data_IF_149558748123
#
_entry.id   IF_149558748123
#
_cell.length_a   1.000
_cell.length_b   1.000
_cell.length_c   1.000
_cell.angle_alpha   90.00
_cell.angle_beta   90.00
_cell.angle_gamma   90.00
#
_symmetry.space_group_name_H-M   'P 1'
#
loop_
_entity.id
_entity.type
_entity.pdbx_description
1 polymer ?
#
# COMPACT_ATOMS: atom_id res chain seq x y z
N UNK A 1 5.44 49.44 27.43
CA UNK A 1 6.31 48.16 26.77
C UNK A 1 6.25 47.02 27.40
N UNK A 2 6.13 46.37 28.54
CA UNK A 2 5.91 45.08 29.22
C UNK A 2 4.46 44.25 28.34
N UNK A 3 3.30 45.32 28.13
CA UNK A 3 2.30 44.60 27.92
C UNK A 3 2.21 44.82 25.95
N UNK A 4 3.21 45.61 25.93
CA UNK A 4 2.94 45.39 24.41
C UNK A 4 3.85 44.44 23.71
N UNK A 5 4.90 43.95 24.69
CA UNK A 5 5.99 42.86 24.27
C UNK A 5 4.97 41.53 24.76
N UNK A 6 4.42 41.82 25.08
CA UNK A 6 3.22 40.40 25.29
C UNK A 6 2.16 40.04 24.64
N UNK A 7 1.85 41.17 23.94
CA UNK A 7 0.86 41.45 22.98
C UNK A 7 1.70 41.25 21.78
N UNK A 8 2.73 40.96 21.02
CA UNK A 8 3.49 40.98 20.03
C UNK A 8 3.91 39.07 20.18
N UNK A 9 4.21 38.96 21.17
CA UNK A 9 4.78 37.50 21.53
C UNK A 9 3.60 36.45 21.03
N UNK A 10 1.94 36.92 21.84
CA UNK A 10 1.18 35.97 21.32
C UNK A 10 0.56 36.40 20.37
N UNK A 11 0.52 37.49 19.66
CA UNK A 11 0.54 37.56 17.62
C UNK A 11 1.55 36.38 17.35
N UNK A 12 3.11 36.31 17.52
CA UNK A 12 3.60 35.85 16.98
C UNK A 12 3.73 34.49 16.84
N UNK A 13 2.97 33.85 18.34
CA UNK A 13 2.80 32.69 18.61
C UNK A 13 1.54 32.54 18.17
N UNK A 14 0.54 32.70 18.17
CA UNK A 14 -1.03 32.45 17.37
C UNK A 14 -0.84 32.55 15.71
N UNK A 15 0.22 32.96 14.93
CA UNK A 15 0.48 32.78 13.71
C UNK A 15 1.65 31.72 13.42
N UNK A 16 2.18 31.24 14.33
CA UNK A 16 3.14 30.12 14.42
C UNK A 16 2.31 29.00 14.35
N UNK A 17 1.10 28.90 15.26
CA UNK A 17 0.46 27.92 15.57
C UNK A 17 -0.47 27.63 14.37
N UNK A 18 -1.11 28.91 13.47
CA UNK A 18 -1.62 29.04 12.59
C UNK A 18 -1.36 28.05 11.65
N UNK A 19 -0.21 28.39 10.89
CA UNK A 19 1.17 27.82 10.36
C UNK A 19 1.23 26.09 10.79
N UNK A 20 1.92 26.52 11.90
CA UNK A 20 1.57 24.81 12.41
C UNK A 20 0.35 23.62 11.91
N UNK A 21 -0.57 24.10 11.93
CA UNK A 21 -1.56 23.38 11.80
C UNK A 21 -1.78 23.11 10.56
N UNK A 22 -2.17 24.33 9.46
CA UNK A 22 -2.17 24.38 8.31
C UNK A 22 -0.89 23.19 7.71
N UNK A 23 0.36 23.05 8.49
CA UNK A 23 0.82 22.29 7.49
C UNK A 23 0.72 20.82 7.41
N UNK A 24 0.41 20.54 9.13
CA UNK A 24 0.30 19.08 9.77
C UNK A 24 -1.60 18.42 8.97
N UNK A 25 -1.80 19.28 8.87
CA UNK A 25 -3.39 19.44 8.01
C UNK A 25 -2.86 18.87 6.52
N UNK A 26 -2.10 19.73 5.89
CA UNK A 26 -1.60 19.06 4.49
C UNK A 26 -0.89 17.71 4.17
N UNK A 27 0.21 17.67 5.56
CA UNK A 27 0.85 16.29 5.18
C UNK A 27 -0.36 14.86 5.85
N UNK A 28 -1.04 15.41 6.28
CA UNK A 28 -2.32 13.89 6.38
C UNK A 28 -3.34 14.16 5.42
N UNK A 29 -3.53 15.14 4.62
CA UNK A 29 -4.21 14.94 3.55
C UNK A 29 -3.00 13.89 2.49
N UNK A 30 -2.10 14.35 2.38
CA UNK A 30 -0.90 13.65 1.57
C UNK A 30 -0.42 12.43 1.52
N UNK A 31 -0.69 11.43 2.98
CA UNK A 31 -1.18 10.74 3.38
C UNK A 31 -1.94 9.76 3.10
N UNK A 32 -3.05 10.20 3.12
CA UNK A 32 -4.68 9.95 3.00
C UNK A 32 -4.71 9.83 0.92
N UNK A 33 -3.93 10.85 0.56
CA UNK A 33 -4.13 10.63 -1.22
C UNK A 33 -3.33 9.83 -1.22
N UNK A 34 -1.66 9.76 -0.66
CA UNK A 34 -0.95 8.94 -0.75
C UNK A 34 -1.16 7.03 -0.91
N UNK A 35 -2.33 7.17 0.04
CA UNK A 35 -3.13 5.61 0.43
C UNK A 35 -4.03 5.33 -1.09
N UNK A 36 -4.64 6.49 -1.01
CA UNK A 36 -5.75 6.32 -2.41
C UNK A 36 -4.74 5.90 -3.31
N UNK A 37 -3.55 6.20 -3.72
CA UNK A 37 -2.90 5.94 -5.01
C UNK A 37 -2.82 4.17 -4.63
N UNK A 38 -2.03 3.40 -3.92
CA UNK A 38 -1.99 2.46 -3.63
C UNK A 38 -3.89 1.98 -3.73
N UNK A 39 -4.51 2.02 -3.27
CA UNK A 39 -5.97 1.53 -3.31
C UNK A 39 -6.00 1.56 -4.73
N UNK A 40 -6.34 1.77 -5.93
CA UNK A 40 -6.51 2.38 -6.94
C UNK A 40 -5.54 1.25 -7.92
N UNK A 41 -4.27 1.00 -7.29
CA UNK A 41 -3.27 -0.40 -8.13
C UNK A 41 -4.07 -1.32 -7.55
N UNK A 42 -4.05 -1.59 -6.60
CA UNK A 42 -4.77 -2.68 -5.49
C UNK A 42 -5.87 -3.09 -6.44
N UNK A 43 -6.74 -2.10 -6.79
CA UNK A 43 -8.20 -2.64 -7.52
C UNK A 43 -7.87 -3.23 -8.88
N UNK A 44 -7.38 -2.11 -9.86
CA UNK A 44 -7.02 -2.62 -10.90
C UNK A 44 -6.50 -4.33 -11.24
N UNK A 45 -5.06 -4.52 -10.36
CA UNK A 45 -5.17 -5.69 -9.85
C UNK A 45 -6.10 -6.82 -9.81
N UNK A 46 -7.09 -6.66 -8.96
CA UNK A 46 -8.35 -7.58 -8.00
C UNK A 46 -9.11 -7.49 -9.67
N UNK A 47 -9.90 -6.48 -10.40
CA UNK A 47 -10.67 -6.20 -11.68
C UNK A 47 -9.57 -7.17 -12.40
N UNK A 48 -8.57 -7.66 -12.91
CA UNK A 48 -7.79 -8.29 -13.21
C UNK A 48 -8.74 -9.90 -13.67
N UNK A 49 -8.32 -10.08 -12.33
CA UNK A 49 -8.19 -11.23 -11.82
C UNK A 49 -8.96 -12.04 -12.55
N UNK A 50 -10.17 -12.05 -12.62
CA UNK A 50 -11.82 -12.81 -12.98
C UNK A 50 -11.20 -13.32 -14.32
N UNK A 51 -11.22 -12.41 -15.54
CA UNK A 51 -10.47 -12.48 -16.78
C UNK A 51 -8.77 -13.48 -17.20
N UNK A 52 -8.06 -13.28 -16.00
CA UNK A 52 -7.23 -14.20 -15.98
C UNK A 52 -7.81 -15.53 -15.56
N UNK A 53 -8.43 -16.00 -14.10
CA UNK A 53 -8.59 -17.70 -13.87
C UNK A 53 -9.56 -17.74 -15.36
N UNK A 54 -10.56 -17.18 -16.15
CA UNK A 54 -11.40 -17.50 -16.71
C UNK A 54 -10.88 -18.31 -18.25
N UNK A 55 -9.63 -17.20 -18.34
CA UNK A 55 -8.84 -17.47 -19.49
C UNK A 55 -7.76 -18.72 -18.66
N UNK A 56 -7.42 -18.81 -18.25
CA UNK A 56 -6.26 -20.33 -17.55
C UNK A 56 -7.37 -21.56 -17.65
N UNK A 57 -8.47 -21.06 -17.07
CA UNK A 57 -9.77 -22.42 -16.60
C UNK A 57 -9.78 -23.20 -18.32
N UNK A 58 -10.07 -22.51 -19.30
CA UNK A 58 -9.92 -22.61 -20.72
C UNK A 58 -9.30 -23.87 -21.00
N UNK A 59 -7.86 -23.86 -20.09
CA UNK A 59 -6.82 -24.78 -21.02
C UNK A 59 -6.23 -25.42 -19.54
N UNK A 60 -6.40 -25.25 -18.22
CA UNK A 60 -5.90 -25.78 -16.84
C UNK A 60 -7.06 -26.18 -16.19
N UNK A 61 -7.95 -26.96 -16.74
CA UNK A 61 -9.16 -27.39 -15.96
C UNK A 61 -8.77 -28.20 -14.29
N UNK A 62 -8.00 -28.88 -14.64
CA UNK A 62 -7.33 -29.77 -13.33
C UNK A 62 -6.66 -29.25 -11.90
N UNK A 63 -6.73 -27.65 -12.54
CA UNK A 63 -6.16 -26.86 -11.15
C UNK A 63 -7.13 -26.39 -10.33
N UNK A 64 -8.09 -27.36 -9.95
CA UNK A 64 -8.96 -26.89 -9.25
C UNK A 64 -8.24 -26.06 -7.81
N UNK A 65 -7.70 -26.38 -7.05
CA UNK A 65 -7.05 -25.99 -5.79
C UNK A 65 -6.42 -24.47 -6.28
N UNK A 66 -5.71 -24.70 -7.13
CA UNK A 66 -5.34 -23.33 -7.26
C UNK A 66 -6.12 -21.96 -7.97
N UNK A 67 -7.64 -22.33 -8.71
CA UNK A 67 -8.53 -21.45 -8.86
C UNK A 67 -9.15 -21.02 -6.81
N UNK A 68 -9.18 -22.00 -6.39
CA UNK A 68 -9.64 -22.08 -4.96
C UNK A 68 -8.53 -20.96 -4.49
N UNK A 69 -7.47 -20.86 -4.28
CA UNK A 69 -6.67 -20.14 -3.53
C UNK A 69 -6.23 -18.50 -4.47
N UNK A 70 -7.02 -18.65 -5.66
CA UNK A 70 -6.75 -17.35 -6.05
C UNK A 70 -8.19 -16.60 -5.55
N UNK A 71 -9.15 -17.42 -5.77
CA UNK A 71 -10.50 -16.66 -4.97
C UNK A 71 -10.50 -16.79 -3.58
N UNK A 72 -9.67 -17.02 -2.64
CA UNK A 72 -9.67 -17.06 -1.50
C UNK A 72 -8.48 -15.49 -1.49
N UNK A 73 -7.21 -15.84 -1.96
CA UNK A 73 -6.80 -14.66 -2.15
C UNK A 73 -7.64 -13.24 -2.56
N UNK A 74 -8.47 -13.23 -3.28
CA UNK A 74 -8.89 -12.23 -4.18
C UNK A 74 -9.99 -11.59 -2.87
N UNK A 75 -10.57 -12.61 -2.33
CA UNK A 75 -11.68 -12.36 -1.26
C UNK A 75 -11.31 -11.64 0.27
N UNK A 76 -9.55 -12.51 0.31
CA UNK A 76 -9.21 -12.13 1.97
C UNK A 76 -8.80 -10.48 1.24
N UNK A 77 -8.23 -10.49 0.61
CA UNK A 77 -8.17 -8.34 0.23
C UNK A 77 -9.37 -7.63 0.12
N UNK A 78 -10.10 -7.74 -0.34
CA UNK A 78 -11.72 -7.24 -0.46
C UNK A 78 -11.83 -7.34 0.79
N UNK A 79 -11.80 -8.51 1.61
CA UNK A 79 -11.99 -8.21 3.25
C UNK A 79 -11.45 -6.88 4.19
N UNK A 80 -10.21 -6.88 3.79
CA UNK A 80 -9.11 -5.87 4.90
C UNK A 80 -9.54 -4.81 4.96
N UNK A 81 -9.38 -4.31 6.32
CA UNK A 81 -9.85 -3.41 6.37
C UNK A 81 -9.08 -2.12 7.30
N UNK A 82 -7.68 -2.72 7.30
CA UNK A 82 -6.91 -1.90 7.68
C UNK A 82 -5.57 -1.42 6.70
N UNK A 83 -4.62 -0.87 6.93
CA UNK A 83 -3.45 -1.02 5.99
C UNK A 83 -2.67 -1.86 5.64
N UNK A 84 -2.32 -2.45 7.11
CA UNK A 84 -1.49 -3.96 7.77
C UNK A 84 -1.96 -5.27 6.79
N UNK A 85 -3.40 -5.29 7.22
CA UNK A 85 -4.58 -6.17 6.29
C UNK A 85 -4.01 -6.62 4.91
N UNK A 86 -4.58 -5.24 4.51
CA UNK A 86 -4.41 -5.03 3.15
C UNK A 86 -2.69 -5.44 2.49
N UNK A 87 -1.46 -5.15 3.06
CA UNK A 87 -0.61 -5.41 3.47
C UNK A 87 -0.12 -7.38 2.95
N UNK A 88 -0.58 -7.52 4.08
CA UNK A 88 -0.14 -9.12 4.10
C UNK A 88 -1.91 -10.11 2.78
N UNK A 89 -2.95 -9.60 2.49
CA UNK A 89 -3.89 -10.16 2.08
C UNK A 89 -3.20 -9.48 0.38
N UNK A 90 -2.52 -8.64 0.10
CA UNK A 90 -1.97 -8.20 -1.14
C UNK A 90 -0.33 -9.50 -1.32
N UNK A 91 0.02 -9.23 -0.35
CA UNK A 91 1.33 -10.01 0.27
C UNK A 91 1.00 -11.53 -1.08
N UNK A 92 0.32 -12.00 -0.20
CA UNK A 92 -0.80 -13.72 -0.45
C UNK A 92 -0.86 -13.76 -1.78
N UNK A 93 -1.79 -12.50 -1.96
CA UNK A 93 -2.46 -12.80 -4.21
C UNK A 93 -1.08 -12.84 -4.68
N UNK A 94 -0.14 -11.98 -4.59
CA UNK A 94 0.86 -11.56 -5.77
C UNK A 94 2.13 -13.18 -5.10
N UNK A 95 1.91 -13.77 -4.32
CA UNK A 95 2.38 -15.23 -4.21
C UNK A 95 1.60 -15.75 -4.97
N UNK A 96 0.04 -16.31 -4.63
CA UNK A 96 -1.14 -17.03 -5.24
C UNK A 96 -0.95 -16.61 -7.38
N UNK A 97 -0.71 -15.51 -7.06
CA UNK A 97 -0.16 -15.29 -8.93
C UNK A 97 1.11 -15.35 -9.70
N UNK A 98 2.20 -15.77 -8.72
CA UNK A 98 2.97 -16.32 -8.88
C UNK A 98 3.13 -17.62 -9.43
N UNK A 99 2.72 -18.29 -8.55
CA UNK A 99 2.14 -20.01 -8.40
C UNK A 99 1.62 -20.08 -9.36
N UNK A 100 0.05 -19.41 -9.58
CA UNK A 100 -0.60 -19.34 -11.28
C UNK A 100 0.25 -19.30 -12.90
N UNK A 101 1.37 -18.68 -12.42
CA UNK A 101 1.92 -18.37 -13.47
C UNK A 101 3.05 -19.44 -14.04
N UNK A 102 3.82 -19.76 -12.85
CA UNK A 102 4.38 -21.25 -12.84
C UNK A 102 3.71 -22.47 -13.28
N UNK A 103 2.57 -22.61 -12.87
CA UNK A 103 1.73 -23.96 -13.25
C UNK A 103 1.54 -23.57 -14.63
N UNK A 104 0.99 -22.09 -15.39
CA UNK A 104 0.73 -21.89 -16.58
C UNK A 104 2.05 -22.17 -17.53
N UNK A 105 3.04 -22.29 -17.51
CA UNK A 105 4.08 -22.54 -17.94
C UNK A 105 3.85 -24.39 -18.35
N UNK A 106 3.71 -24.65 -17.91
CA UNK A 106 3.05 -26.82 -18.47
C UNK A 106 2.00 -26.28 -19.32
N UNK A 107 1.56 -25.49 -19.73
CA UNK A 107 0.28 -25.32 -20.73
C UNK A 107 0.66 -24.64 -22.03
N UNK A 108 1.36 -25.17 -23.19
CA UNK A 108 1.98 -24.35 -24.10
C UNK A 108 1.12 -23.49 -24.62
N UNK A 109 -0.04 -24.26 -24.89
CA UNK A 109 -1.13 -23.12 -25.37
C UNK A 109 -1.83 -21.90 -25.39
N UNK A 110 -1.88 -22.40 -24.14
CA UNK A 110 -2.06 -21.03 -22.81
C UNK A 110 -0.85 -20.26 -22.97
N UNK A 111 0.19 -20.68 -23.09
CA UNK A 111 1.51 -19.73 -22.63
C UNK A 111 1.62 -18.77 -23.94
N UNK A 112 0.87 -19.26 -25.34
CA UNK A 112 1.16 -18.45 -26.29
C UNK A 112 -0.21 -18.33 -26.88
N UNK A 113 -1.11 -17.86 -25.65
CA UNK A 113 -2.55 -17.49 -26.49
C UNK A 113 -2.65 -15.56 -25.35
N UNK A 114 -2.56 -14.92 -26.48
CA UNK A 114 -2.30 -13.52 -26.56
C UNK A 114 -3.21 -12.91 -25.39
N UNK A 115 -4.02 -13.43 -25.17
CA UNK A 115 -4.96 -12.70 -23.99
C UNK A 115 -4.09 -13.03 -22.94
N UNK A 116 -3.83 -14.33 -22.47
CA UNK A 116 -3.18 -14.79 -21.31
C UNK A 116 -2.03 -13.88 -21.17
N UNK A 117 -0.78 -13.92 -22.44
CA UNK A 117 0.20 -12.82 -21.99
C UNK A 117 -0.34 -11.50 -21.88
N UNK A 118 -1.56 -10.58 -22.49
CA UNK A 118 -1.65 -9.26 -22.28
C UNK A 118 -1.88 -9.41 -20.45
N UNK A 119 -2.96 -10.14 -20.52
CA UNK A 119 -2.87 -9.84 -18.51
C UNK A 119 -2.23 -10.39 -17.79
N UNK A 120 -0.90 -11.22 -18.02
CA UNK A 120 0.07 -11.18 -17.17
C UNK A 120 1.21 -9.93 -17.32
N UNK A 121 1.50 -9.31 -18.28
CA UNK A 121 1.46 -8.15 -18.73
C UNK A 121 1.28 -7.51 -17.42
N UNK A 122 0.13 -6.65 -17.94
CA UNK A 122 -0.84 -5.95 -17.33
C UNK A 122 -1.10 -5.83 -15.63
N UNK A 123 -0.84 -7.15 -14.87
CA UNK A 123 -1.03 -7.51 -13.89
C UNK A 123 0.77 -7.36 -13.72
N UNK A 124 1.86 -7.53 -14.15
CA UNK A 124 3.29 -7.37 -13.91
C UNK A 124 3.47 -5.73 -13.91
N UNK A 125 2.50 -4.71 -14.87
CA UNK A 125 2.86 -3.83 -14.78
C UNK A 125 2.02 -3.02 -13.41
N UNK A 126 1.18 -3.69 -13.21
CA UNK A 126 0.45 -3.08 -11.50
C UNK A 126 0.73 -3.17 -10.56
N UNK A 127 1.45 -4.26 -10.38
CA UNK A 127 2.57 -5.14 -9.36
C UNK A 127 3.81 -3.55 -9.48
N UNK A 128 4.23 -3.24 -10.47
CA UNK A 128 5.82 -2.48 -10.17
C UNK A 128 5.05 -0.97 -9.74
N UNK A 129 3.67 -0.68 -10.12
CA UNK A 129 2.80 0.57 -9.75
C UNK A 129 2.79 0.11 -8.13
N UNK A 130 2.36 -1.12 -7.81
CA UNK A 130 2.39 -1.47 -6.40
C UNK A 130 2.98 -1.36 -5.40
N UNK A 131 4.22 -1.50 -6.14
CA UNK A 131 6.12 -1.72 -5.80
C UNK A 131 6.33 -0.22 -5.45
N UNK A 132 5.83 1.00 -6.41
CA UNK A 132 6.16 2.54 -5.94
C UNK A 132 5.58 3.08 -5.35
N UNK A 133 4.37 2.74 -5.64
CA UNK A 133 3.10 3.61 -4.80
C UNK A 133 2.82 3.29 -3.08
N UNK A 134 3.20 1.63 -2.61
CA UNK A 134 3.90 1.39 -1.26
C UNK A 134 5.12 2.53 -0.90
N UNK A 135 6.09 2.34 -1.84
CA UNK A 135 7.30 3.22 -1.25
C UNK A 135 7.08 4.66 -1.09
N UNK A 136 6.12 5.28 -1.69
CA UNK A 136 5.51 6.28 -2.03
C UNK A 136 5.19 6.79 -0.41
N UNK A 137 4.02 5.58 -0.68
CA UNK A 137 3.05 6.03 0.86
C UNK A 137 3.94 5.89 1.81
N UNK A 138 5.05 5.10 2.23
CA UNK A 138 5.72 4.85 3.56
C UNK A 138 6.16 5.65 3.63
N UNK A 139 7.11 6.82 2.87
CA UNK A 139 7.77 8.07 2.72
C UNK A 139 6.87 9.03 2.89
N UNK A 140 5.56 9.51 2.60
CA UNK A 140 4.97 10.23 3.01
C UNK A 140 4.10 10.00 4.52
N UNK A 141 4.05 8.72 4.67
CA UNK A 141 4.24 8.08 6.23
C UNK A 141 4.99 8.72 6.92
N UNK A 142 6.31 8.37 6.65
CA UNK A 142 7.59 8.57 7.37
C UNK A 142 7.56 10.06 7.79
N UNK A 143 7.57 11.32 6.79
CA UNK A 143 7.28 12.19 6.85
C UNK A 143 6.65 13.07 7.90
N UNK A 144 5.26 12.17 7.29
CA UNK A 144 4.07 12.89 8.53
C UNK A 144 4.44 12.54 9.52
N UNK A 145 4.95 11.37 9.87
CA UNK A 145 5.53 10.85 11.46
C UNK A 145 6.19 11.64 12.21
N UNK A 146 7.47 12.04 11.30
CA UNK A 146 7.99 12.49 11.92
C UNK A 146 7.85 13.94 12.06
N UNK A 147 7.19 14.42 11.42
CA UNK A 147 6.96 15.82 11.57
C UNK A 147 5.89 16.08 12.74
N UNK A 148 4.82 15.17 13.20
CA UNK A 148 4.15 15.17 14.49
C UNK A 148 5.10 14.95 16.03
N UNK A 149 5.94 14.65 15.70
CA UNK A 149 7.10 13.92 16.78
C UNK A 149 8.48 15.30 16.85
N UNK A 150 8.38 16.04 16.14
CA UNK A 150 9.38 17.33 16.21
C UNK A 150 8.93 18.45 16.52
N UNK A 151 9.63 19.39 17.48
CA UNK A 151 9.31 20.57 17.95
C UNK A 151 9.83 21.71 17.25
N UNK A 152 8.91 22.47 17.17
CA UNK A 152 7.44 22.79 17.83
C UNK A 152 6.30 22.14 17.52
N UNK A 153 6.74 21.36 16.10
CA UNK A 153 4.63 20.74 15.96
C UNK A 153 4.22 19.60 16.85
N UNK A 154 5.16 18.97 17.29
CA UNK A 154 4.55 17.96 18.39
C UNK A 154 4.02 18.60 19.34
N UNK A 155 3.78 20.09 19.99
CA UNK A 155 2.74 20.11 20.96
C UNK A 155 1.68 20.81 20.05
N UNK A 156 1.40 20.63 19.01
CA UNK A 156 -0.04 21.45 18.25
C UNK A 156 -0.52 20.14 18.13
N UNK A 157 0.49 18.98 17.85
CA UNK A 157 -0.23 17.85 17.35
C UNK A 157 -0.76 17.13 18.50
N UNK A 158 0.13 16.87 19.64
CA UNK A 158 -0.58 16.46 21.13
C UNK A 158 -1.76 17.25 21.36
N UNK A 159 -2.32 18.40 21.03
CA UNK A 159 -3.06 19.37 21.28
C UNK A 159 -4.62 19.06 20.39
N UNK A 160 -4.11 18.52 19.45
CA UNK A 160 -5.05 18.74 18.41
C UNK A 160 -5.49 17.11 17.94
N UNK A 161 -4.92 16.51 18.26
CA UNK A 161 -4.96 14.81 18.27
C UNK A 161 -4.42 13.83 17.09
N UNK A 162 -3.58 14.94 16.58
CA UNK A 162 -2.73 14.44 15.14
C UNK A 162 -1.64 12.96 15.77
N UNK A 163 -2.22 11.65 15.54
CA UNK A 163 -1.93 10.57 15.13
C UNK A 163 -0.81 9.73 14.58
N UNK A 164 -0.07 8.91 14.81
CA UNK A 164 0.63 8.48 14.08
C UNK A 164 0.07 7.44 12.81
N UNK A 165 0.47 7.63 11.36
CA UNK A 165 -0.15 6.32 10.21
C UNK A 165 0.63 5.87 10.46
N UNK A 166 -0.11 4.72 9.83
CA UNK A 166 0.81 2.91 9.99
C UNK A 166 1.74 2.85 8.56
N UNK A 167 2.70 2.44 8.40
CA UNK A 167 3.21 2.00 7.30
C UNK A 167 2.24 0.61 6.53
N UNK A 168 2.74 0.88 5.24
CA UNK A 168 2.29 -0.44 4.26
C UNK A 168 3.42 -1.33 4.22
N UNK A 169 3.52 -2.15 5.16
CA UNK A 169 4.72 -2.98 5.40
C UNK A 169 3.89 -4.27 5.71
N UNK A 170 4.75 -5.39 5.93
CA UNK A 170 3.99 -6.97 5.77
C UNK A 170 4.95 -6.86 7.39
N UNK A 171 4.16 -7.59 8.50
CA UNK A 171 5.01 -7.31 9.42
C UNK A 171 6.37 -8.29 9.73
N UNK A 172 6.63 -9.44 9.23
CA UNK A 172 7.37 -10.63 9.36
C UNK A 172 8.02 -11.14 8.29
N UNK A 173 8.10 -10.84 6.88
CA UNK A 173 8.24 -11.05 5.61
C UNK A 173 10.51 -11.05 5.84
N UNK A 174 10.65 -10.09 5.73
CA UNK A 174 12.08 -9.49 5.75
C UNK A 174 13.13 -9.61 7.25
N UNK A 175 12.51 -9.88 8.09
CA UNK A 175 13.97 -10.14 9.34
C UNK A 175 14.58 -11.54 9.79
N UNK A 176 13.80 -12.27 8.76
CA UNK A 176 14.95 -13.63 8.98
C UNK A 176 15.97 -13.50 7.60
N UNK A 177 16.98 -12.97 8.22
CA UNK A 177 18.55 -12.62 7.21
C UNK A 177 18.57 -14.23 7.12
N UNK A 178 18.45 -14.57 6.24
CA UNK A 178 19.21 -16.63 5.64
C UNK A 178 20.53 -16.35 6.42
N UNK A 179 20.32 -17.58 7.27
CA UNK A 179 21.28 -17.97 7.82
C UNK A 179 22.36 -18.26 7.16
N UNK A 180 23.03 -17.83 6.19
CA UNK A 180 24.53 -18.93 5.57
C UNK A 180 25.48 -19.79 6.23
N UNK A 181 25.13 -20.61 6.48
CA UNK A 181 26.34 -21.75 6.89
C UNK A 181 26.67 -22.83 5.64
N UNK A 182 28.20 -22.28 6.14
CA UNK A 182 28.70 -22.85 5.28
C UNK A 182 29.61 -24.33 5.21
#
# INVERSE_FOLDING_TARGET
MVVEILIILLIVLGLLFVIIYNDLIKQRNRVENAWAQVEVQLKRRYDLIPNLVETVKGYATHEKTLFENITKARAAVMSASSVNETAEASNYLSSTLKSLFAVAENYPDLKANQNFMQLQKDLMETENKIAYSRQFYNDTVMKYNISIQTIPKNIVASLLGFQKKELFETAQAEREVPKVEF
#
